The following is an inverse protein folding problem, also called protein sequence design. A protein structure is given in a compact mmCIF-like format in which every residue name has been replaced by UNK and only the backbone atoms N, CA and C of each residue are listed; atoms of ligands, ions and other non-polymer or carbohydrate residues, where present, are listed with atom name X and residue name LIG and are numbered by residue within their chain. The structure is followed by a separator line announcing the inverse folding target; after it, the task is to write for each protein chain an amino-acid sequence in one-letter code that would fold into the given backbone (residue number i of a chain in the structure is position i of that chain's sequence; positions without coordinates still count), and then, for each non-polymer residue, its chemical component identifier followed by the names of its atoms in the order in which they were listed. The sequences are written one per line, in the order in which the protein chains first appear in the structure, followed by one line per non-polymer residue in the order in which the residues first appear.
data_IF_852478973847
#
_entry.id   IF_852478973847
#
_cell.length_a   1.000
_cell.length_b   1.000
_cell.length_c   1.000
_cell.angle_alpha   90.00
_cell.angle_beta   90.00
_cell.angle_gamma   90.00
#
_symmetry.space_group_name_H-M   'P 1'
#
loop_
_entity.id
_entity.type
_entity.pdbx_description
1 polymer ?
#
# COMPACT_ATOMS: atom_id res chain seq x y z
N UNK A 1 11.51 -11.16 54.23
CA UNK A 1 12.39 -11.93 53.03
C UNK A 1 11.46 -10.78 51.64
N UNK A 2 12.65 -9.77 51.58
CA UNK A 2 12.64 -9.56 49.86
C UNK A 2 12.67 -10.16 48.95
N UNK A 3 12.01 -10.46 48.51
CA UNK A 3 11.89 -11.51 46.56
C UNK A 3 12.35 -10.62 45.84
N UNK A 4 13.40 -9.93 45.59
CA UNK A 4 13.74 -9.13 44.34
C UNK A 4 14.14 -10.62 43.35
N UNK A 5 12.60 -10.27 42.60
CA UNK A 5 12.94 -10.70 41.12
C UNK A 5 13.85 -10.84 40.69
N UNK A 6 14.75 -11.77 40.30
CA UNK A 6 15.89 -12.10 39.37
C UNK A 6 15.90 -11.09 38.09
N UNK A 7 16.77 -10.54 37.26
CA UNK A 7 16.35 -9.42 36.20
C UNK A 7 15.98 -10.49 35.12
N UNK A 8 15.27 -10.06 34.16
CA UNK A 8 15.13 -10.70 33.14
C UNK A 8 15.94 -10.82 32.18
N UNK A 9 16.92 -12.11 31.42
CA UNK A 9 18.11 -12.08 30.37
C UNK A 9 17.41 -11.24 29.36
N UNK A 10 18.16 -10.81 28.71
CA UNK A 10 18.18 -9.32 27.66
C UNK A 10 17.77 -10.64 26.38
N UNK A 11 18.19 -11.45 26.07
CA UNK A 11 18.43 -12.51 24.93
C UNK A 11 16.55 -13.37 25.20
N UNK A 12 16.39 -13.18 26.48
CA UNK A 12 14.91 -13.58 26.19
C UNK A 12 13.59 -12.48 25.64
N UNK A 13 14.27 -11.29 26.45
CA UNK A 13 13.02 -10.30 25.97
C UNK A 13 13.22 -9.56 24.48
N UNK A 14 14.44 -9.78 23.70
CA UNK A 14 14.39 -9.60 22.32
C UNK A 14 13.44 -11.24 21.76
N UNK A 15 13.47 -11.98 22.27
CA UNK A 15 12.68 -12.91 21.27
C UNK A 15 11.54 -12.86 21.65
N UNK A 16 11.26 -12.36 22.69
CA UNK A 16 9.46 -12.06 23.16
C UNK A 16 9.22 -11.05 21.98
N UNK A 17 9.69 -9.86 22.32
CA UNK A 17 9.32 -8.83 21.17
C UNK A 17 9.73 -8.48 20.11
N UNK A 18 10.82 -9.89 19.13
CA UNK A 18 10.49 -9.91 18.03
C UNK A 18 9.47 -10.71 17.67
N UNK A 19 8.37 -11.89 18.68
CA UNK A 19 7.52 -12.78 18.48
C UNK A 19 6.50 -11.48 18.62
N UNK A 20 5.98 -11.37 19.35
CA UNK A 20 4.79 -10.15 19.47
C UNK A 20 5.16 -8.81 18.26
N UNK A 21 5.86 -8.52 17.81
CA UNK A 21 5.80 -7.85 16.46
C UNK A 21 5.66 -8.82 15.27
N UNK A 22 6.07 -9.74 15.45
CA UNK A 22 5.78 -11.11 14.49
C UNK A 22 4.13 -11.58 14.25
N UNK A 23 2.96 -11.05 15.91
CA UNK A 23 2.11 -10.98 15.61
C UNK A 23 1.08 -9.95 14.68
N UNK A 24 1.63 -9.16 15.67
CA UNK A 24 1.15 -7.87 14.93
C UNK A 24 0.99 -7.78 13.03
N UNK A 25 2.29 -8.01 12.91
CA UNK A 25 2.54 -8.09 11.76
C UNK A 25 1.50 -8.98 11.00
N UNK A 26 0.95 -10.36 11.04
CA UNK A 26 0.14 -11.48 11.17
C UNK A 26 -1.22 -11.15 11.10
N UNK A 27 -1.34 -10.17 12.34
CA UNK A 27 -2.78 -9.75 12.02
C UNK A 27 -2.88 -8.35 10.79
N UNK A 28 -2.16 -7.57 10.78
CA UNK A 28 -1.81 -6.78 9.25
C UNK A 28 -1.69 -7.81 8.15
N UNK A 29 -1.41 -8.99 7.86
CA UNK A 29 -1.61 -9.64 6.76
C UNK A 29 -2.62 -10.56 6.54
N UNK A 30 -3.55 -10.57 7.67
CA UNK A 30 -4.69 -10.96 7.53
C UNK A 30 -6.02 -10.32 6.79
N UNK A 31 -5.61 -9.09 7.61
CA UNK A 31 -6.52 -6.83 7.04
C UNK A 31 -6.32 -7.16 5.54
N UNK A 32 -4.68 -6.97 5.03
CA UNK A 32 -4.15 -6.76 3.85
C UNK A 32 -5.20 -7.43 2.66
N UNK A 33 -4.74 -8.92 3.11
CA UNK A 33 -4.80 -10.09 1.82
C UNK A 33 -6.73 -9.83 1.81
N UNK A 34 -7.55 -9.48 2.68
CA UNK A 34 -8.89 -9.25 3.03
C UNK A 34 -9.05 -8.12 2.15
N UNK A 35 -8.65 -7.27 2.45
CA UNK A 35 -8.84 -5.50 1.99
C UNK A 35 -8.53 -6.02 0.21
N UNK A 36 -7.21 -6.53 0.02
CA UNK A 36 -6.73 -6.47 -1.46
C UNK A 36 -7.33 -7.63 -2.28
N UNK A 37 -8.19 -8.19 -1.57
CA UNK A 37 -8.96 -9.67 -2.02
C UNK A 37 -10.01 -9.36 -2.64
N UNK A 38 -10.74 -8.06 -2.04
CA UNK A 38 -12.51 -7.41 -2.82
C UNK A 38 -12.11 -6.56 -3.70
N UNK A 39 -10.25 -6.73 -4.31
CA UNK A 39 -10.31 -5.79 -6.08
C UNK A 39 -11.13 -6.76 -6.72
N UNK A 40 -11.27 -7.99 -6.08
CA UNK A 40 -11.59 -9.07 -7.66
C UNK A 40 -12.56 -10.01 -7.23
N UNK A 41 -12.80 -10.20 -6.00
CA UNK A 41 -13.69 -10.95 -5.24
C UNK A 41 -15.03 -10.33 -5.54
N UNK A 42 -16.29 -11.09 -5.84
CA UNK A 42 -17.34 -10.76 -6.65
C UNK A 42 -18.40 -10.51 -5.33
N UNK A 43 -17.78 -10.06 -4.12
CA UNK A 43 -19.08 -9.42 -2.76
C UNK A 43 -18.65 -8.03 -3.04
N UNK A 44 -19.27 -7.26 -3.88
CA UNK A 44 -19.62 -6.00 -3.99
C UNK A 44 -19.07 -5.59 -5.40
N UNK A 45 -19.92 -6.20 -6.37
CA UNK A 45 -19.34 -6.02 -7.70
C UNK A 45 -18.28 -4.80 -8.54
N UNK A 46 -17.60 -4.95 -9.35
CA UNK A 46 -16.86 -3.93 -9.86
C UNK A 46 -15.93 -3.11 -9.45
N UNK A 47 -15.27 -4.17 -8.09
CA UNK A 47 -14.21 -3.10 -7.18
C UNK A 47 -14.29 -2.42 -5.73
N UNK A 48 -16.00 -1.98 -5.74
CA UNK A 48 -16.45 -1.05 -5.11
C UNK A 48 -16.13 -1.70 -3.47
N UNK A 49 -16.30 -2.82 -3.12
CA UNK A 49 -15.89 -3.13 -1.53
C UNK A 49 -14.99 -2.93 -1.50
N UNK A 50 -13.09 -3.19 -2.64
CA UNK A 50 -12.12 -2.64 -2.09
C UNK A 50 -12.26 -0.84 -2.02
N UNK A 51 -12.92 -0.32 -3.03
CA UNK A 51 -12.81 1.34 -2.67
C UNK A 51 -13.36 2.02 -1.48
N UNK A 52 -14.40 0.94 -0.92
CA UNK A 52 -14.96 1.55 0.51
C UNK A 52 -13.71 1.03 1.64
N UNK A 53 -13.49 -0.23 1.38
CA UNK A 53 -12.79 -0.43 2.19
C UNK A 53 -11.58 0.44 2.61
N UNK A 54 -10.17 0.76 1.51
CA UNK A 54 -9.30 1.59 0.63
C UNK A 54 -9.56 3.04 1.68
N UNK A 55 -10.87 3.86 1.47
CA UNK A 55 -11.05 4.71 1.45
C UNK A 55 -11.58 4.88 3.09
N UNK A 56 -11.85 4.00 4.09
CA UNK A 56 -12.46 3.62 5.40
C UNK A 56 -10.99 3.88 6.02
N UNK A 57 -9.96 3.11 5.71
CA UNK A 57 -8.56 3.08 5.96
C UNK A 57 -8.21 4.49 5.93
N UNK A 58 -8.00 4.92 4.67
CA UNK A 58 -7.28 6.31 4.51
C UNK A 58 -8.09 7.36 4.83
N UNK A 59 -9.07 7.33 6.04
CA UNK A 59 -9.98 8.41 6.44
C UNK A 59 -9.68 7.93 8.31
N UNK A 60 -9.00 6.95 8.37
CA UNK A 60 -8.82 6.90 9.99
C UNK A 60 -8.40 8.03 10.84
N UNK A 61 -9.17 8.70 11.93
CA UNK A 61 -8.34 9.69 12.47
C UNK A 61 -7.08 8.95 12.87
N UNK A 62 -5.40 10.13 13.29
CA UNK A 62 -4.49 9.95 13.10
C UNK A 62 -4.12 8.54 12.54
N UNK A 63 -4.35 8.36 11.49
CA UNK A 63 -3.75 7.19 10.71
C UNK A 63 -2.26 7.22 10.32
N UNK A 64 -1.09 8.80 10.06
CA UNK A 64 0.07 8.48 10.05
C UNK A 64 0.53 8.13 11.71
N UNK A 65 0.01 8.43 12.53
CA UNK A 65 0.42 7.57 14.01
C UNK A 65 0.38 5.80 14.11
N UNK A 66 -1.07 5.45 14.05
CA UNK A 66 -1.08 4.19 13.25
C UNK A 66 -0.35 3.64 12.75
N UNK A 67 0.06 4.06 11.16
CA UNK A 67 0.93 3.43 10.48
C UNK A 67 2.16 3.68 11.07
N UNK A 68 2.81 4.26 11.87
CA UNK A 68 4.30 4.42 12.25
C UNK A 68 4.00 3.34 13.63
N UNK A 69 3.31 3.04 14.57
CA UNK A 69 3.59 2.65 15.58
C UNK A 69 2.84 1.05 15.58
N UNK A 70 1.70 0.68 14.90
CA UNK A 70 1.42 -0.76 14.39
C UNK A 70 1.61 -1.18 13.65
N UNK A 71 2.24 -0.71 12.67
CA UNK A 71 2.90 -1.06 11.02
C UNK A 71 4.55 -0.71 11.34
N UNK A 72 4.82 0.24 10.75
CA UNK A 72 6.25 0.21 11.24
C UNK A 72 7.11 0.10 11.84
N UNK A 73 7.32 0.58 12.78
CA UNK A 73 7.75 -0.36 14.60
C UNK A 73 7.46 -1.71 14.34
N UNK A 74 6.54 -2.30 14.06
CA UNK A 74 6.55 -3.88 14.17
C UNK A 74 7.01 -4.35 12.90
N UNK A 75 7.13 -4.06 11.57
CA UNK A 75 7.97 -4.06 10.90
C UNK A 75 9.40 -4.18 10.82
N UNK A 76 9.95 -2.96 11.22
CA UNK A 76 10.96 -2.73 11.29
C UNK A 76 11.48 -3.56 12.88
N UNK A 77 11.46 -3.84 13.41
CA UNK A 77 12.15 -3.86 14.82
C UNK A 77 11.50 -5.87 14.26
N UNK A 78 10.82 -6.42 13.67
CA UNK A 78 10.53 -7.81 13.75
C UNK A 78 11.94 -7.90 12.33
N UNK A 79 12.06 -7.42 11.61
CA UNK A 79 12.56 -7.44 10.35
C UNK A 79 14.16 -7.02 10.83
N UNK A 80 14.40 -6.36 11.84
CA UNK A 80 15.70 -6.20 11.91
C UNK A 80 16.59 -7.34 13.26
N UNK A 81 15.56 -8.06 13.97
CA UNK A 81 15.78 -8.94 14.96
C UNK A 81 15.84 -10.27 13.71
N UNK A 82 14.76 -10.63 13.03
CA UNK A 82 14.79 -11.64 12.58
C UNK A 82 15.97 -11.71 11.61
N UNK A 83 16.20 -11.24 11.14
CA UNK A 83 17.54 -10.92 9.94
C UNK A 83 18.96 -11.10 10.23
N UNK A 84 19.04 -10.75 11.96
CA UNK A 84 20.00 -11.60 12.19
C UNK A 84 20.03 -12.93 12.68
N UNK A 85 18.57 -13.21 13.24
CA UNK A 85 18.42 -14.92 13.58
C UNK A 85 18.67 -15.56 12.62
N UNK A 86 18.35 -14.60 11.03
CA UNK A 86 18.49 -15.00 9.82
C UNK A 86 19.94 -15.80 9.41
N UNK A 87 20.51 -14.73 9.46
CA UNK A 87 22.22 -14.83 9.49
C UNK A 87 22.78 -15.87 10.55
N UNK A 88 22.54 -16.46 11.62
CA UNK A 88 23.12 -17.48 12.52
C UNK A 88 22.20 -18.72 12.48
N UNK A 89 21.01 -19.12 11.67
CA UNK A 89 20.60 -20.15 11.56
C UNK A 89 21.06 -21.43 10.83
N UNK A 90 20.57 -22.37 11.34
CA UNK A 90 21.73 -23.92 10.95
C UNK A 90 20.22 -24.33 10.40
N UNK A 91 19.73 -24.97 9.37
CA UNK A 91 18.87 -25.59 8.90
C UNK A 91 19.54 -26.99 8.26
N UNK A 92 18.42 -28.20 8.99
CA UNK A 92 18.59 -29.23 8.83
C UNK A 92 17.86 -30.86 8.60
N UNK A 93 17.04 -29.96 7.46
CA UNK A 93 15.80 -30.43 6.84
C UNK A 93 15.69 -31.29 5.73
N UNK A 94 17.42 -31.17 4.93
CA UNK A 94 17.72 -31.91 3.99
C UNK A 94 18.91 -32.75 4.08
N UNK A 95 19.68 -33.13 3.19
CA UNK A 95 20.38 -34.24 3.15
C UNK A 95 21.69 -33.28 3.75
N UNK A 96 22.85 -34.48 4.40
CA UNK A 96 24.11 -34.26 4.66
C UNK A 96 25.09 -35.10 4.05
N UNK A 97 26.25 -34.49 4.21
CA UNK A 97 27.62 -35.04 3.84
C UNK A 97 28.28 -35.84 4.85
N UNK A 98 27.45 -35.65 5.67
CA UNK A 98 28.29 -36.13 7.49
C UNK A 98 28.42 -34.95 8.21
N UNK A 99 28.85 -33.81 7.74
CA UNK A 99 29.58 -32.44 8.54
C UNK A 99 27.94 -31.50 9.36
N UNK A 100 27.09 -32.12 9.27
CA UNK A 100 26.16 -31.96 9.97
C UNK A 100 24.96 -32.84 10.25
N UNK A 101 24.54 -32.73 11.17
CA UNK A 101 23.10 -33.69 11.44
C UNK A 101 21.55 -33.74 10.22
N UNK A 102 21.33 -34.26 9.79
CA UNK A 102 20.41 -34.17 8.98
C UNK A 102 18.87 -35.18 9.29
N UNK A 103 18.00 -34.26 9.85
CA UNK A 103 16.68 -34.67 10.41
C UNK A 103 15.56 -34.28 9.38
N UNK A 104 15.66 -35.67 8.40
CA UNK A 104 14.75 -35.30 7.44
C UNK A 104 12.95 -35.70 7.33
N UNK A 105 13.58 -36.83 8.57
CA UNK A 105 12.14 -37.20 8.90
C UNK A 105 10.99 -36.09 9.53
N UNK A 106 11.50 -35.03 10.22
CA UNK A 106 10.69 -33.84 10.87
C UNK A 106 10.18 -33.18 10.18
N UNK A 107 8.94 -32.63 10.24
CA UNK A 107 7.94 -31.68 10.34
C UNK A 107 8.20 -30.62 10.43
N UNK A 108 8.55 -30.54 11.86
CA UNK A 108 9.16 -29.80 12.45
C UNK A 108 10.74 -28.66 11.86
N UNK A 109 11.54 -29.89 11.43
CA UNK A 109 12.39 -29.60 10.83
C UNK A 109 12.43 -28.66 9.50
N UNK A 110 11.41 -29.65 8.28
CA UNK A 110 11.51 -28.79 7.22
C UNK A 110 10.64 -27.33 7.92
N UNK A 111 9.24 -27.38 8.61
CA UNK A 111 8.73 -25.56 8.68
C UNK A 111 9.40 -25.09 9.43
N UNK A 112 10.72 -25.22 9.91
CA UNK A 112 11.73 -24.80 10.59
C UNK A 112 12.33 -23.75 9.48
N UNK A 113 13.01 -24.73 8.37
CA UNK A 113 13.76 -24.56 7.33
C UNK A 113 12.97 -23.09 6.26
N UNK A 114 11.62 -23.67 5.94
CA UNK A 114 11.01 -23.17 5.16
C UNK A 114 10.46 -21.79 5.62
N UNK A 115 10.40 -21.61 7.21
CA UNK A 115 10.50 -19.80 7.42
C UNK A 115 11.67 -19.49 7.50
N UNK A 116 12.95 -19.46 7.04
CA UNK A 116 14.42 -18.97 6.75
C UNK A 116 13.89 -18.43 4.91
N UNK A 117 14.08 -19.35 4.42
CA UNK A 117 13.59 -19.34 3.03
C UNK A 117 12.97 -18.88 2.86
N UNK A 118 11.28 -18.88 3.27
CA UNK A 118 10.42 -17.66 3.08
C UNK A 118 11.05 -16.10 3.59
N UNK A 119 11.44 -16.26 4.82
CA UNK A 119 12.56 -14.81 4.97
C UNK A 119 13.35 -14.33 4.09
N UNK A 120 13.68 -14.75 3.86
CA UNK A 120 14.33 -14.23 2.55
C UNK A 120 14.15 -13.70 1.28
N UNK A 121 13.39 -14.71 1.11
CA UNK A 121 12.42 -13.95 0.13
C UNK A 121 11.46 -12.52 -0.03
N UNK A 122 10.89 -12.80 1.36
CA UNK A 122 9.96 -11.60 2.40
C UNK A 122 11.00 -10.60 2.50
N UNK A 123 11.96 -10.46 2.72
CA UNK A 123 13.10 -9.17 3.18
C UNK A 123 12.98 -8.34 1.84
N UNK A 124 13.63 -8.65 0.26
CA UNK A 124 13.52 -8.37 -0.76
C UNK A 124 12.20 -8.01 -1.06
N UNK A 125 11.07 -8.62 -0.53
CA UNK A 125 9.50 -9.01 -1.20
C UNK A 125 9.22 -7.56 -0.60
N UNK A 126 8.87 -7.25 0.73
CA UNK A 126 8.42 -6.06 0.95
C UNK A 126 8.48 -5.10 1.16
N UNK A 127 10.60 -4.78 0.75
CA UNK A 127 11.11 -3.55 0.35
C UNK A 127 10.93 -3.52 -0.67
N UNK A 128 10.75 -4.56 -1.75
CA UNK A 128 9.75 -3.86 -3.42
C UNK A 128 8.57 -3.73 -3.21
N UNK A 129 7.90 -4.15 -2.49
CA UNK A 129 6.67 -4.13 -2.35
C UNK A 129 5.78 -2.77 -1.52
N UNK A 130 6.30 -2.39 -0.78
CA UNK A 130 6.40 -1.11 -0.27
C UNK A 130 6.94 -0.30 -0.94
N UNK A 131 8.32 -0.41 -1.06
CA UNK A 131 8.44 0.47 -1.85
C UNK A 131 8.17 0.99 -3.68
N UNK A 132 7.33 0.16 -4.48
CA UNK A 132 7.00 0.20 -5.22
C UNK A 132 5.12 0.78 -4.95
N UNK A 133 4.21 0.14 -3.93
CA UNK A 133 2.85 0.67 -3.93
C UNK A 133 2.88 2.21 -2.88
N UNK A 134 3.92 2.22 -1.74
CA UNK A 134 3.84 3.38 -0.80
C UNK A 134 4.24 4.96 -1.57
N UNK A 135 5.77 3.96 -2.18
CA UNK A 135 6.13 5.77 -2.54
C UNK A 135 5.75 5.86 -4.16
N UNK A 136 6.39 4.70 -5.42
CA UNK A 136 6.45 4.75 -6.84
C UNK A 136 5.23 5.37 -7.38
N UNK A 137 4.27 4.26 -6.55
CA UNK A 137 2.81 4.49 -7.34
C UNK A 137 1.96 4.80 -6.59
N UNK A 138 2.08 5.25 -5.57
CA UNK A 138 1.17 6.56 -4.10
C UNK A 138 0.61 7.30 -4.96
N UNK A 139 -1.02 7.14 -4.68
CA UNK A 139 -1.91 8.44 -5.12
C UNK A 139 -1.01 9.77 -4.89
N UNK A 140 -1.32 11.01 -5.83
CA UNK A 140 -0.38 12.19 -5.72
C UNK A 140 -2.40 12.81 -5.14
N UNK A 141 -2.50 13.50 -3.93
CA UNK A 141 -3.65 14.27 -3.67
C UNK A 141 -3.16 15.55 -3.63
N UNK A 142 -4.48 16.03 -4.43
CA UNK A 142 -5.03 17.51 -4.69
C UNK A 142 -5.56 17.90 -4.37
N UNK A 143 -6.03 19.18 -3.13
CA UNK A 143 -6.71 19.83 -2.50
C UNK A 143 -7.59 20.62 -3.35
N UNK A 144 -8.85 20.79 -3.80
CA UNK A 144 -9.30 21.60 -4.82
C UNK A 144 -10.78 22.49 -3.86
N UNK A 145 -10.38 23.40 -3.10
CA UNK A 145 -11.46 24.11 -2.09
C UNK A 145 -11.65 22.94 -0.81
N UNK A 146 -13.10 22.43 -1.17
CA UNK A 146 -14.17 21.40 -0.40
C UNK A 146 -13.65 19.96 -0.97
N UNK A 147 -13.00 19.63 -2.31
CA UNK A 147 -12.44 18.12 -2.71
C UNK A 147 -11.32 18.03 -2.87
N UNK A 148 -11.18 16.88 -2.85
CA UNK A 148 -9.56 16.11 -3.01
C UNK A 148 -9.54 15.68 -4.78
N UNK A 149 -8.90 15.95 -5.37
CA UNK A 149 -8.25 14.77 -6.41
C UNK A 149 -7.30 14.16 -6.62
N UNK A 150 -7.14 13.06 -6.93
CA UNK A 150 -5.90 12.10 -6.58
C UNK A 150 -5.76 11.18 -8.16
N UNK A 151 -4.61 11.85 -8.65
CA UNK A 151 -3.75 11.48 -9.24
C UNK A 151 -2.88 10.22 -9.63
N UNK A 152 -3.15 9.21 -10.74
CA UNK A 152 -2.40 8.39 -10.90
C UNK A 152 -1.73 8.03 -12.39
N UNK A 153 -0.63 7.82 -12.26
CA UNK A 153 -0.23 7.47 -13.52
C UNK A 153 -0.12 5.80 -14.09
N UNK A 154 -1.03 5.53 -15.17
CA UNK A 154 -1.18 4.12 -15.72
C UNK A 154 -1.17 4.25 -16.80
N UNK A 155 -0.70 2.88 -17.13
CA UNK A 155 -0.27 2.46 -18.17
C UNK A 155 -2.10 2.41 -19.63
N UNK A 156 -2.04 2.74 -20.52
CA UNK A 156 -3.12 2.34 -21.55
C UNK A 156 -3.49 1.08 -21.79
N UNK A 157 -4.16 0.28 -21.89
CA UNK A 157 -4.95 -0.71 -22.42
C UNK A 157 -6.34 -0.50 -23.03
N UNK A 158 -6.69 -1.74 -23.41
CA UNK A 158 -8.50 -1.46 -24.39
C UNK A 158 -9.21 -1.38 -23.12
N UNK A 159 -9.23 -1.54 -22.02
CA UNK A 159 -10.26 -1.58 -20.66
C UNK A 159 -10.20 -0.76 -20.20
N UNK A 160 -9.32 0.44 -20.38
CA UNK A 160 -9.11 1.15 -19.38
C UNK A 160 -9.88 2.03 -19.73
N UNK A 161 -10.37 2.64 -20.68
CA UNK A 161 -11.91 3.80 -20.91
C UNK A 161 -12.74 3.52 -20.36
N UNK A 162 -13.11 1.89 -20.52
CA UNK A 162 -15.06 1.41 -19.85
C UNK A 162 -14.29 1.35 -18.37
N UNK A 163 -13.43 0.92 -18.21
CA UNK A 163 -12.73 1.05 -16.43
C UNK A 163 -12.89 2.26 -15.72
N UNK A 164 -12.21 3.45 -16.74
CA UNK A 164 -12.54 4.67 -16.48
C UNK A 164 -13.88 5.22 -16.23
N UNK A 165 -14.57 5.13 -17.36
CA UNK A 165 -16.10 5.42 -17.26
C UNK A 165 -16.97 5.08 -16.25
N UNK A 166 -16.69 3.64 -16.25
CA UNK A 166 -17.80 3.12 -14.86
C UNK A 166 -17.44 4.18 -13.35
N UNK A 167 -15.66 3.96 -13.34
CA UNK A 167 -15.50 4.65 -11.72
C UNK A 167 -15.44 6.31 -11.94
N UNK A 168 -15.65 6.73 -12.85
CA UNK A 168 -15.74 8.12 -13.15
C UNK A 168 -14.38 8.45 -13.06
N UNK A 169 -13.26 7.82 -13.53
CA UNK A 169 -12.30 8.51 -13.80
C UNK A 169 -11.99 9.35 -15.24
N UNK A 170 -11.26 10.42 -14.43
CA UNK A 170 -10.74 11.48 -16.28
C UNK A 170 -9.47 10.85 -16.91
N UNK A 171 -8.81 10.78 -18.02
CA UNK A 171 -7.61 10.24 -17.93
C UNK A 171 -7.33 11.57 -19.21
N UNK A 172 -5.99 11.58 -18.49
CA UNK A 172 -5.21 12.96 -19.13
C UNK A 172 -3.74 12.10 -20.21
N UNK A 173 -4.01 12.48 -21.88
CA UNK A 173 -2.53 12.47 -22.32
C UNK A 173 -1.67 13.06 -22.01
N UNK A 174 0.23 13.35 -22.23
CA UNK A 174 0.73 14.12 -22.67
C UNK A 174 0.58 15.75 -23.34
N UNK A 175 -0.79 15.58 -24.62
CA UNK A 175 -1.67 16.34 -25.10
C UNK A 175 -2.08 17.03 -24.17
N UNK A 176 -3.03 16.33 -23.65
CA UNK A 176 -4.29 16.87 -22.78
C UNK A 176 -3.57 17.73 -21.76
N UNK A 177 -2.59 17.23 -21.06
CA UNK A 177 -2.05 18.15 -20.08
C UNK A 177 -0.70 19.36 -20.36
N UNK A 178 -0.35 19.28 -21.86
CA UNK A 178 0.03 20.32 -22.49
C UNK A 178 -0.81 21.17 -22.77
N UNK A 179 -1.77 21.08 -22.72
CA UNK A 179 -3.05 21.98 -23.53
C UNK A 179 -3.43 22.81 -22.18
N UNK A 180 -3.82 21.53 -21.14
CA UNK A 180 -4.28 22.10 -19.79
C UNK A 180 -3.02 23.72 -19.18
N UNK A 181 -1.95 22.92 -19.13
CA UNK A 181 -0.75 24.12 -18.89
C UNK A 181 -0.94 25.06 -19.51
N UNK A 182 -1.23 25.15 -20.74
CA UNK A 182 -1.05 26.58 -22.02
C UNK A 182 -2.45 27.33 -20.99
N UNK A 183 -3.22 26.82 -21.27
CA UNK A 183 -4.63 27.64 -20.51
C UNK A 183 -4.25 28.31 -19.21
N UNK A 184 -3.99 27.18 -18.30
CA UNK A 184 -3.45 27.95 -17.32
C UNK A 184 -2.65 29.05 -16.60
N UNK A 185 -1.17 28.89 -17.65
CA UNK A 185 -0.41 30.46 -18.19
C UNK A 185 -0.99 31.07 -18.61
N UNK A 186 -1.95 31.10 -19.52
CA UNK A 186 -2.73 32.14 -19.80
C UNK A 186 -3.36 33.13 -18.69
N UNK A 187 -4.37 32.31 -18.33
CA UNK A 187 -4.31 32.68 -17.14
C UNK A 187 -4.24 33.45 -15.85
N UNK A 188 -2.70 33.21 -15.86
CA UNK A 188 -1.91 33.68 -15.17
C UNK A 188 -1.00 34.91 -15.73
N UNK A 189 -0.82 35.14 -16.87
CA UNK A 189 -0.82 36.08 -17.30
C UNK A 189 -1.46 37.39 -17.54
N UNK A 190 -2.99 36.57 -17.81
CA UNK A 190 -3.87 37.66 -17.74
C UNK A 190 -4.65 38.16 -16.12
N UNK A 191 -4.07 37.51 -15.30
CA UNK A 191 -4.33 37.75 -13.62
C UNK A 191 -2.99 38.83 -13.85
N UNK A 192 -1.93 38.79 -13.86
CA UNK A 192 -0.72 39.36 -13.87
C UNK A 192 -1.30 40.83 -14.20
N UNK A 193 -1.64 40.88 -15.55
CA UNK A 193 -1.86 41.76 -16.05
C UNK A 193 -3.19 42.96 -14.95
N UNK A 194 -4.24 42.48 -14.65
CA UNK A 194 -4.92 42.66 -13.87
C UNK A 194 -4.55 43.29 -12.49
N UNK A 195 -3.65 42.10 -12.11
CA UNK A 195 -2.78 43.12 -10.96
C UNK A 195 -2.34 44.33 -11.05
N UNK A 196 -1.46 44.26 -12.54
CA UNK A 196 -0.42 45.73 -12.84
C UNK A 196 -1.22 46.98 -13.17
N UNK A 197 -2.84 46.50 -13.31
CA UNK A 197 -3.76 48.10 -13.45
C UNK A 197 -3.98 48.19 -12.44
N UNK A 198 -4.41 47.76 -11.60
CA UNK A 198 -4.46 47.79 -10.36
C UNK A 198 -3.48 48.84 -9.76
N UNK A 199 -2.22 48.49 -9.82
CA UNK A 199 -0.96 49.00 -9.68
C UNK A 199 -1.05 50.62 -9.76
N UNK A 200 -1.08 50.61 -11.07
CA UNK A 200 -0.92 51.86 -11.85
C UNK A 200 -2.47 52.79 -11.49
N UNK A 201 -3.61 52.49 -11.39
CA UNK A 201 -4.64 52.80 -10.65
C UNK A 201 -4.35 53.59 -9.05
N UNK A 202 -3.77 53.02 -8.22
CA UNK A 202 -3.35 52.96 -6.61
C UNK A 202 -2.52 54.31 -7.04
N UNK A 203 -1.57 54.19 -8.02
CA UNK A 203 -0.39 55.55 -8.39
C UNK A 203 -0.91 56.79 -8.76
N UNK A 204 -2.35 56.70 -8.79
CA UNK A 204 -2.97 57.52 -9.34
C UNK A 204 -3.42 58.61 -9.11
N UNK A 205 -3.52 59.81 -9.33
CA UNK A 205 -4.12 61.36 -8.37
C UNK A 205 -5.52 61.02 -7.88
N UNK A 206 -6.10 61.01 -6.49
CA UNK A 206 -7.48 60.59 -6.33
C UNK A 206 -8.99 61.64 -6.68
N UNK A 207 -9.61 61.19 -6.99
CA UNK A 207 -10.00 60.21 -6.44
C UNK A 207 -10.48 58.87 -6.92
N UNK A 208 -10.21 57.73 -6.64
CA UNK A 208 -9.98 56.82 -7.42
C UNK A 208 -10.90 55.63 -7.64
N UNK A 209 -11.24 55.49 -9.04
CA UNK A 209 -12.51 54.16 -9.46
C UNK A 209 -12.29 52.98 -9.49
N UNK A 210 -12.77 52.06 -8.63
CA UNK A 210 -12.64 50.90 -8.75
C UNK A 210 -14.22 50.24 -9.52
N UNK A 211 -13.61 49.81 -11.14
CA UNK A 211 -14.78 49.13 -11.91
C UNK A 211 -14.91 47.19 -10.96
N UNK A 212 -13.88 46.78 -10.94
CA UNK A 212 -13.88 45.40 -10.42
C UNK A 212 -14.21 45.32 -8.85
N UNK A 213 -15.61 44.27 -8.69
CA UNK A 213 -15.86 44.48 -7.74
C UNK A 213 -14.66 43.18 -6.69
N UNK A 214 -14.25 43.98 -5.74
CA UNK A 214 -13.35 42.68 -5.23
C UNK A 214 -13.54 41.72 -5.05
N UNK A 215 -14.77 41.50 -4.53
CA UNK A 215 -15.07 39.79 -4.67
C UNK A 215 -15.00 38.79 -6.08
N UNK A 216 -15.07 39.47 -6.64
CA UNK A 216 -14.98 39.21 -8.26
C UNK A 216 -13.22 38.75 -8.38
N UNK A 217 -12.81 39.72 -7.76
CA UNK A 217 -11.52 39.88 -8.05
C UNK A 217 -10.56 38.15 -7.73
N UNK A 218 -10.73 38.54 -6.07
CA UNK A 218 -10.60 36.97 -5.17
C UNK A 218 -10.79 35.87 -5.51
N UNK A 219 -12.30 35.29 -6.17
CA UNK A 219 -12.92 34.48 -6.38
C UNK A 219 -12.24 34.36 -7.44
N UNK A 220 -11.37 34.90 -8.70
CA UNK A 220 -10.63 34.60 -9.95
C UNK A 220 -9.07 34.12 -9.40
N UNK A 221 -8.67 34.76 -8.44
CA UNK A 221 -7.78 34.30 -7.67
C UNK A 221 -7.60 33.19 -7.00
N UNK A 222 -8.62 32.45 -6.51
CA UNK A 222 -8.72 31.28 -5.82
C UNK A 222 -8.67 30.19 -6.73
N UNK A 223 -9.75 30.62 -8.09
CA UNK A 223 -9.86 29.60 -9.20
C UNK A 223 -8.58 29.19 -9.93
N UNK A 224 -7.98 30.71 -10.10
CA UNK A 224 -6.23 30.10 -10.25
C UNK A 224 -5.06 29.57 -9.33
N UNK A 225 -5.24 29.51 -8.32
CA UNK A 225 -4.64 28.73 -7.52
C UNK A 225 -4.65 27.47 -7.08
N UNK A 226 -6.51 27.20 -7.82
CA UNK A 226 -6.88 25.87 -7.85
C UNK A 226 -6.19 25.04 -8.87
N UNK A 227 -6.35 25.98 -10.29
CA UNK A 227 -5.55 25.33 -11.30
C UNK A 227 -4.75 25.10 -10.80
N UNK A 228 -3.65 26.24 -10.66
CA UNK A 228 -2.01 25.57 -10.74
C UNK A 228 -2.05 24.53 -10.14
N UNK A 229 -2.48 24.41 -8.99
CA UNK A 229 -2.53 23.15 -8.10
C UNK A 229 -3.05 21.51 -9.07
N UNK A 230 -4.11 22.06 -8.95
CA UNK A 230 -5.04 21.02 -10.44
C UNK A 230 -3.53 20.38 -11.70
N UNK A 231 -2.98 21.92 -11.35
CA UNK A 231 -1.81 21.62 -13.13
C UNK A 231 -0.38 20.42 -12.47
N UNK A 232 -0.18 20.98 -10.96
CA UNK A 232 1.00 20.35 -10.24
C UNK A 232 0.73 19.07 -9.76
N UNK A 233 -0.55 18.27 -9.36
CA UNK A 233 -1.36 17.42 -9.54
C UNK A 233 -0.93 16.46 -11.21
N UNK A 234 -1.71 17.07 -12.03
CA UNK A 234 -1.47 16.49 -13.76
C UNK A 234 0.34 16.24 -14.14
N UNK A 235 1.11 17.37 -13.51
CA UNK A 235 2.48 17.14 -13.40
C UNK A 235 3.28 16.52 -12.72
N UNK A 236 2.56 16.17 -11.71
CA UNK A 236 3.51 15.06 -10.39
C UNK A 236 4.12 14.11 -11.04
N UNK A 237 4.25 13.00 -12.04
CA UNK A 237 4.45 12.02 -12.59
C UNK A 237 5.09 12.42 -14.09
N UNK A 238 5.69 12.22 -14.12
CA UNK A 238 6.67 12.21 -16.06
C UNK A 238 5.78 10.51 -17.00
N UNK A 239 5.06 10.62 -17.67
CA UNK A 239 4.23 9.89 -18.25
C UNK A 239 4.40 9.71 -19.86
N UNK A 240 5.18 8.28 -19.87
CA UNK A 240 5.76 7.60 -21.30
C UNK A 240 4.51 7.70 -22.68
N UNK A 241 4.94 7.61 -23.67
CA UNK A 241 3.49 7.68 -24.90
C UNK A 241 2.68 6.75 -24.56
N UNK A 242 2.91 5.19 -24.09
CA UNK A 242 1.35 5.04 -23.81
C UNK A 242 0.51 4.83 -22.63
N UNK A 243 1.24 6.07 -21.73
CA UNK A 243 0.86 5.97 -20.29
C UNK A 243 0.11 7.32 -20.39
N UNK A 244 -1.00 7.38 -19.53
CA UNK A 244 -1.71 8.48 -19.19
C UNK A 244 -2.03 8.93 -17.71
N UNK A 245 -2.18 10.03 -17.22
CA UNK A 245 -2.75 10.47 -15.83
C UNK A 245 -4.13 10.02 -15.62
N UNK A 246 -4.48 9.35 -14.50
CA UNK A 246 -5.61 9.46 -13.95
C UNK A 246 -5.83 9.69 -12.82
N UNK A 247 -7.15 10.88 -13.32
CA UNK A 247 -8.08 11.81 -12.21
C UNK A 247 -8.83 10.89 -11.44
N UNK A 248 -8.63 10.53 -10.46
CA UNK A 248 -9.83 9.61 -9.45
C UNK A 248 -10.68 10.52 -8.71
N UNK A 249 -11.66 10.83 -7.88
CA UNK A 249 -12.43 11.35 -7.11
C UNK A 249 -12.64 10.93 -5.54
N UNK A 250 -11.27 9.96 -4.98
CA UNK A 250 -11.17 9.59 -3.70
C UNK A 250 -9.95 8.38 -4.29
N UNK A 251 -9.06 8.13 -3.21
CA UNK A 251 -8.18 7.56 -2.61
C UNK A 251 -8.19 6.39 -3.20
N UNK A 252 -9.13 5.40 -2.74
CA UNK A 252 -9.86 4.25 -3.43
C UNK A 252 -9.76 3.49 -4.34
N UNK A 253 -10.32 4.59 -5.50
CA UNK A 253 -10.50 4.48 -6.57
C UNK A 253 -9.07 4.57 -7.39
N UNK A 254 -8.31 5.42 -7.41
CA UNK A 254 -6.88 6.13 -7.41
C UNK A 254 -5.86 4.48 -7.36
N UNK A 255 -6.26 4.29 -6.01
CA UNK A 255 -5.17 3.09 -5.63
C UNK A 255 -5.43 1.56 -6.27
N UNK A 256 -6.93 1.74 -6.29
CA UNK A 256 -7.77 0.30 -7.06
C UNK A 256 -7.10 0.34 -8.81
N UNK A 257 -7.16 1.22 -9.59
CA UNK A 257 -6.12 1.64 -10.72
C UNK A 257 -4.88 1.29 -10.72
N UNK A 258 -4.17 1.56 -9.46
CA UNK A 258 -2.88 0.91 -9.34
C UNK A 258 -2.66 -0.47 -9.06
N UNK A 259 -3.55 -0.62 -8.19
CA UNK A 259 -3.53 -2.70 -8.09
C UNK A 259 -4.15 -3.02 -9.81
N UNK A 260 -4.67 -2.38 -10.41
CA UNK A 260 -5.30 -3.20 -11.54
C UNK A 260 -4.18 -2.92 -12.50
N UNK A 261 -3.46 -1.51 -12.65
CA UNK A 261 -2.23 -1.74 -13.42
C UNK A 261 -1.15 -2.42 -13.09
N UNK A 262 -0.51 -3.01 -11.93
CA UNK A 262 0.26 -3.80 -11.63
C UNK A 262 -0.02 -4.88 -12.08
N UNK A 263 -1.28 -5.24 -11.80
CA UNK A 263 -1.47 -7.11 -12.20
C UNK A 263 -2.01 -7.44 -13.83
N UNK A 264 -1.66 -6.16 -14.15
CA UNK A 264 -1.85 -6.38 -16.04
C UNK A 264 -0.43 -7.32 -16.47
N UNK A 265 0.90 -7.09 -15.65
CA UNK A 265 1.40 -8.15 -15.52
C UNK A 265 1.80 -9.12 -15.54
N UNK A 266 2.31 -10.41 -16.40
CA UNK A 266 1.94 -12.13 -15.85
C UNK A 266 3.46 -12.06 -14.74
N UNK A 267 4.38 -11.16 -15.38
CA UNK A 267 5.59 -11.67 -14.29
C UNK A 267 5.46 -10.54 -13.41
N UNK A 268 5.23 -9.44 -12.41
CA UNK A 268 4.53 -8.78 -11.68
C UNK A 268 3.46 -10.27 -10.83
N UNK A 269 2.61 -10.74 -11.14
CA UNK A 269 1.53 -11.75 -11.04
C UNK A 269 2.05 -12.82 -10.65
N UNK A 270 3.13 -13.32 -11.12
CA UNK A 270 4.04 -14.53 -10.73
C UNK A 270 5.04 -14.12 -10.11
N UNK A 271 5.37 -13.06 -9.42
CA UNK A 271 6.53 -12.82 -8.57
C UNK A 271 5.79 -12.33 -7.38
N UNK A 272 4.19 -11.62 -7.59
CA UNK A 272 3.77 -11.81 -6.20
C UNK A 272 2.83 -12.82 -6.00
N UNK A 273 2.45 -13.95 -6.31
CA UNK A 273 1.75 -15.12 -6.28
C UNK A 273 3.20 -16.08 -4.87
N UNK A 274 4.07 -16.02 -5.52
CA UNK A 274 5.54 -16.60 -4.76
C UNK A 274 5.91 -15.63 -3.21
N UNK A 275 5.55 -14.10 -3.17
CA UNK A 275 5.60 -13.26 -2.22
C UNK A 275 4.24 -13.46 -1.61
N UNK A 276 3.35 -13.59 -1.99
CA UNK A 276 1.68 -14.19 -1.38
C UNK A 276 2.10 -15.44 -0.63
N UNK A 277 2.68 -15.93 -1.06
CA UNK A 277 2.24 -18.10 -0.35
C UNK A 277 3.64 -17.76 0.74
N UNK A 278 4.79 -16.89 0.59
CA UNK A 278 5.83 -17.03 1.40
C UNK A 278 5.15 -16.34 2.60
N UNK A 279 4.55 -14.79 2.48
CA UNK A 279 3.88 -14.74 3.53
C UNK A 279 3.08 -14.94 4.37
N UNK A 280 2.09 -15.37 3.48
CA UNK A 280 1.09 -16.77 4.44
C UNK A 280 2.08 -17.52 5.00
N UNK A 281 3.03 -18.67 4.94
CA UNK A 281 3.33 -19.22 4.84
C UNK A 281 4.14 -19.05 6.31
N UNK A 282 5.04 -17.54 6.01
CA UNK A 282 5.94 -17.31 7.10
C UNK A 282 5.33 -16.63 8.56
N UNK A 283 3.91 -16.38 8.37
CA UNK A 283 3.05 -15.84 9.01
C UNK A 283 2.12 -16.59 9.94
N UNK A 284 1.77 -17.30 9.03
CA UNK A 284 1.46 -19.08 9.86
C UNK A 284 2.10 -19.78 10.55
N UNK A 285 3.37 -20.45 10.37
CA UNK A 285 3.97 -20.95 10.89
C UNK A 285 4.76 -20.58 11.89
N UNK A 286 4.56 -19.12 11.96
CA UNK A 286 5.38 -18.21 12.86
C UNK A 286 4.21 -17.96 13.91
N UNK A 287 2.91 -17.79 13.63
CA UNK A 287 1.59 -17.61 14.30
C UNK A 287 1.33 -19.39 15.02
N UNK A 288 1.64 -20.03 14.60
CA UNK A 288 1.60 -21.67 15.16
C UNK A 288 2.58 -21.56 16.57
N UNK A 289 4.10 -21.41 15.82
CA UNK A 289 4.89 -21.38 17.04
C UNK A 289 4.81 -20.20 18.34
N UNK A 290 4.09 -18.67 18.00
CA UNK A 290 3.93 -18.00 19.04
C UNK A 290 2.65 -18.62 20.02
N UNK A 291 1.82 -19.37 19.58
CA UNK A 291 0.64 -19.69 20.32
C UNK A 291 1.38 -20.45 21.45
N UNK A 292 2.50 -21.60 21.25
CA UNK A 292 2.88 -22.54 21.96
C UNK A 292 3.90 -21.25 22.87
N UNK A 293 4.89 -20.87 22.15
CA UNK A 293 5.99 -20.43 22.82
C UNK A 293 5.39 -19.52 24.27
N UNK A 294 4.26 -19.06 23.93
CA UNK A 294 3.59 -17.80 24.57
C UNK A 294 2.40 -18.60 25.58
N UNK A 295 2.25 -19.45 25.87
CA UNK A 295 1.75 -21.11 26.66
C UNK A 295 0.19 -20.58 26.40
N UNK A 296 -0.34 -19.59 25.34
CA UNK A 296 -1.87 -19.86 24.62
C UNK A 296 -2.14 -21.25 24.51
N UNK A 297 -1.69 -22.39 24.04
CA UNK A 297 -1.82 -23.44 24.07
C UNK A 297 -0.34 -24.53 24.65
N UNK A 298 -1.03 -25.21 25.45
CA UNK A 298 -0.21 -25.70 26.17
C UNK A 298 -0.14 -27.53 25.90
N UNK A 299 -1.01 -27.87 25.72
CA UNK A 299 -1.80 -29.21 25.48
C UNK A 299 -1.16 -29.62 24.39
N UNK A 300 -0.78 -31.07 24.16
CA UNK A 300 0.14 -31.67 23.10
C UNK A 300 -1.39 -31.77 22.37
N UNK A 301 -2.55 -32.37 22.19
CA UNK A 301 -3.86 -32.51 21.52
C UNK A 301 -4.32 -30.82 21.22
N UNK A 302 -4.07 -29.92 22.15
CA UNK A 302 -4.12 -28.58 21.71
C UNK A 302 -3.86 -28.21 20.59
N UNK A 303 -2.24 -28.26 20.77
CA UNK A 303 -0.82 -27.86 19.64
C UNK A 303 -1.58 -28.90 18.55
N UNK A 304 -1.72 -30.04 18.05
CA UNK A 304 -2.18 -30.76 17.28
C UNK A 304 -3.05 -30.06 16.54
N UNK A 305 -4.66 -29.57 17.03
CA UNK A 305 -5.83 -28.78 16.70
C UNK A 305 -4.98 -27.56 16.05
N UNK A 306 -4.29 -26.24 16.97
CA UNK A 306 -3.83 -25.07 16.63
C UNK A 306 -3.15 -25.28 14.79
N UNK A 307 -1.90 -25.99 15.07
CA UNK A 307 -1.80 -26.44 13.54
C UNK A 307 -2.19 -26.59 12.23
N UNK A 308 -3.15 -27.55 12.80
CA UNK A 308 -4.28 -27.61 11.80
C UNK A 308 -5.18 -26.40 11.10
N UNK A 309 -5.57 -25.34 12.26
CA UNK A 309 -5.87 -24.45 12.09
C UNK A 309 -5.31 -23.25 11.37
N UNK A 310 -3.86 -23.53 11.66
CA UNK A 310 -3.75 -22.27 11.15
C UNK A 310 -3.24 -22.77 9.33
N UNK A 311 -3.17 -24.42 9.37
CA UNK A 311 -3.08 -24.75 7.60
C UNK A 311 -4.07 -24.20 7.05
N UNK A 312 -5.82 -24.30 7.66
CA UNK A 312 -6.75 -24.58 7.24
C UNK A 312 -6.78 -22.70 6.78
N UNK A 313 -6.43 -21.16 8.04
CA UNK A 313 -6.15 -20.01 7.54
C UNK A 313 -5.20 -19.79 6.41
N UNK A 314 -3.83 -20.50 6.17
CA UNK A 314 -3.13 -20.48 5.28
C UNK A 314 -3.57 -20.44 3.86
N UNK A 315 -4.44 -21.67 3.32
CA UNK A 315 -5.29 -22.49 2.39
C UNK A 315 -6.04 -20.86 1.99
N UNK A 316 -6.91 -20.90 2.93
CA UNK A 316 -8.06 -19.43 3.05
C UNK A 316 -7.47 -18.16 2.38
N UNK A 317 -6.13 -17.83 3.26
CA UNK A 317 -5.60 -16.07 2.85
C UNK A 317 -4.76 -16.69 1.36
N UNK A 318 -3.98 -17.72 1.54
CA UNK A 318 -3.49 -17.70 0.37
C UNK A 318 -4.41 -17.66 -0.89
N UNK A 319 -5.97 -18.31 -1.24
CA UNK A 319 -6.58 -18.41 -1.97
C UNK A 319 -7.21 -16.73 -2.01
N UNK A 320 -7.50 -16.14 -1.33
CA UNK A 320 -7.83 -13.84 -1.20
C UNK A 320 -6.79 -13.91 -1.70
N UNK A 321 -5.45 -13.91 -1.56
CA UNK A 321 -4.72 -13.06 -2.09
C UNK A 321 -4.58 -13.79 -3.36
N UNK A 322 -4.63 -14.48 -4.01
CA UNK A 322 -4.28 -14.75 -5.12
C UNK A 322 -5.54 -14.41 -5.90
N UNK A 323 -6.91 -14.50 -6.07
CA UNK A 323 -7.70 -13.58 -6.02
C UNK A 323 -7.61 -12.39 -6.25
N UNK A 324 -6.98 -11.41 -5.66
CA UNK A 324 -6.73 -10.39 -5.72
C UNK A 324 -5.46 -10.52 -6.94
N UNK A 325 -4.28 -11.14 -7.05
CA UNK A 325 -3.41 -11.12 -8.15
C UNK A 325 -3.78 -11.31 -9.19
N UNK A 326 -4.69 -12.40 -9.12
CA UNK A 326 -4.96 -13.07 -10.84
C UNK A 326 -6.41 -12.64 -10.98
N UNK A 327 -7.47 -12.29 -9.68
CA UNK A 327 -8.76 -12.02 -10.10
C UNK A 327 -8.86 -10.14 -10.66
N UNK A 328 -8.15 -9.11 -9.89
CA UNK A 328 -8.24 -8.17 -10.32
C UNK A 328 -8.09 -8.02 -11.19
N UNK A 329 -7.09 -7.71 -12.79
CA UNK A 329 -7.25 -7.85 -13.65
C UNK A 329 -7.66 -8.61 -14.66
N UNK A 330 -7.41 -9.80 -14.47
CA UNK A 330 -8.33 -10.89 -15.35
C UNK A 330 -9.77 -11.15 -15.59
N UNK A 331 -10.14 -10.38 -14.02
CA UNK A 331 -11.77 -11.44 -13.83
C UNK A 331 -12.57 -10.12 -13.89
N UNK A 332 -12.13 -9.05 -13.15
CA UNK A 332 -12.97 -7.91 -12.56
C UNK A 332 -12.93 -6.76 -13.37
N UNK A 333 -11.57 -6.53 -14.08
CA UNK A 333 -11.27 -5.05 -14.41
C UNK A 333 -10.09 -4.86 -15.85
N UNK A 334 -10.62 -6.11 -16.59
CA UNK A 334 -9.64 -6.21 -17.52
C UNK A 334 -10.57 -5.67 -19.01
N UNK A 335 -11.75 -5.67 -18.92
CA UNK A 335 -12.86 -5.04 -19.90
C UNK A 335 -13.18 -3.52 -19.72
#
# INVERSE_FOLDING_TARGET
MSTTALPLHRAYVWRRLHSLMGLWIVLFLIEHLLTNSQAALLIGANGEGFIRAVNFIKNLPYLPVIEIVLLGVPILMHMAWGFRVLLTSKMNASSSDGTRPAMKQYSRNHAYSWQRITSYLLVIGIIAHVGYMRFYMYPTEVELGKKSAYFVRISMDPGLYTVSDRLGVKLYDQSAIEHYKAFVHHQEAHMQGVVREGEKIQESPPPYHYEENVAALMSRYQTLEDQEAYLQGLQARLIKKDQVIAEASNFGTATLLVVRDSFKSPIKCILYTLFVLAAVYHGFNGLWTFLITWGIVLKMRSQSRAVNWCYGLMVILCLLGLASVWGTYYINLKV
#
